data_IF_954033329312
#
_entry.id   IF_954033329312
#
_cell.length_a   1.000
_cell.length_b   1.000
_cell.length_c   1.000
_cell.angle_alpha   90.00
_cell.angle_beta   90.00
_cell.angle_gamma   90.00
#
_symmetry.space_group_name_H-M   'P 1'
#
loop_
_entity.id
_entity.type
_entity.pdbx_description
1 polymer ?
#
# COMPACT_ATOMS: atom_id res chain seq x y z
N UNK A 1 -9.98 16.56 24.39
CA UNK A 1 -10.89 16.96 23.18
C UNK A 1 -10.94 15.59 22.89
N UNK A 2 -12.74 15.60 22.43
CA UNK A 2 -13.44 14.61 22.34
C UNK A 2 -13.33 15.14 20.32
N UNK A 3 -12.35 14.38 19.67
CA UNK A 3 -12.21 14.36 18.67
C UNK A 3 -13.49 14.12 17.68
N UNK A 4 -14.45 14.94 16.95
CA UNK A 4 -15.57 14.57 16.13
C UNK A 4 -15.33 14.43 14.99
N UNK A 5 -13.86 13.59 14.66
CA UNK A 5 -14.01 13.26 13.59
C UNK A 5 -14.12 11.80 12.82
N UNK A 6 -15.58 11.80 12.07
CA UNK A 6 -16.25 10.82 11.71
C UNK A 6 -15.58 10.06 10.21
N UNK A 7 -14.46 10.13 9.86
CA UNK A 7 -13.40 9.60 8.77
C UNK A 7 -12.26 10.41 8.95
N UNK A 8 -11.54 8.95 8.51
CA UNK A 8 -10.05 9.26 8.44
C UNK A 8 -9.71 8.32 6.87
N UNK A 9 -8.81 9.39 6.49
CA UNK A 9 -8.92 8.80 4.93
C UNK A 9 -6.93 7.43 4.87
N UNK A 10 -7.85 6.76 4.65
CA UNK A 10 -7.11 5.43 4.40
C UNK A 10 -6.10 5.16 2.88
N UNK A 11 -6.35 5.95 1.59
CA UNK A 11 -5.99 5.66 0.70
C UNK A 11 -5.25 7.08 0.12
N UNK A 12 -4.00 7.31 0.41
CA UNK A 12 -3.82 8.08 -0.23
C UNK A 12 -1.97 7.76 -0.78
N UNK A 13 -1.95 8.42 -2.21
CA UNK A 13 -0.71 8.06 -3.45
C UNK A 13 0.35 8.86 -3.02
N UNK A 14 1.43 8.54 -2.46
CA UNK A 14 2.61 9.68 -2.56
C UNK A 14 3.31 9.60 -3.64
N UNK A 15 4.05 10.58 -3.88
CA UNK A 15 5.49 10.61 -4.67
C UNK A 15 6.17 9.64 -4.65
N UNK A 16 5.75 8.53 -3.87
CA UNK A 16 6.26 7.05 -4.12
C UNK A 16 5.64 6.18 -4.75
N UNK A 17 4.33 6.69 -5.30
CA UNK A 17 3.86 6.02 -6.46
C UNK A 17 4.05 6.36 -7.56
N UNK A 18 5.23 5.94 -7.80
CA UNK A 18 5.75 6.40 -9.03
C UNK A 18 4.95 6.41 -10.44
N UNK A 19 4.89 7.63 -11.20
CA UNK A 19 4.55 7.85 -12.44
C UNK A 19 3.31 7.65 -12.08
N UNK A 20 2.31 7.91 -10.89
CA UNK A 20 0.87 7.73 -10.92
C UNK A 20 0.37 8.91 -9.59
N UNK A 21 1.07 8.50 -8.15
CA UNK A 21 0.88 9.51 -7.04
C UNK A 21 1.72 10.98 -7.64
N UNK A 22 0.74 12.02 -7.16
CA UNK A 22 1.27 13.30 -6.84
C UNK A 22 1.34 14.08 -5.37
N UNK A 23 1.23 13.47 -4.29
CA UNK A 23 1.00 13.50 -2.87
C UNK A 23 2.24 13.58 -2.66
N UNK A 24 2.72 14.86 -2.16
CA UNK A 24 4.43 15.24 -1.03
C UNK A 24 3.97 14.88 0.05
N UNK A 25 4.59 14.13 1.05
CA UNK A 25 4.44 13.62 2.43
C UNK A 25 4.24 14.83 3.31
N UNK A 26 5.23 15.70 3.24
CA UNK A 26 5.06 16.93 3.86
C UNK A 26 3.88 17.55 3.79
N UNK A 27 3.37 17.67 2.31
CA UNK A 27 1.87 18.53 1.90
C UNK A 27 0.76 18.21 2.51
N UNK A 28 0.82 16.44 2.63
CA UNK A 28 -0.09 15.80 3.21
C UNK A 28 -0.61 15.93 4.62
N UNK A 29 0.95 15.76 5.17
CA UNK A 29 0.99 16.05 6.89
C UNK A 29 0.03 17.61 7.00
N UNK A 30 0.78 18.63 6.28
CA UNK A 30 0.51 19.77 6.58
C UNK A 30 -1.27 20.08 6.17
N UNK A 31 -1.58 19.23 5.33
CA UNK A 31 -3.20 19.75 4.78
C UNK A 31 -3.85 18.46 6.30
N UNK A 32 -3.45 17.70 7.08
CA UNK A 32 -4.26 17.58 8.09
C UNK A 32 -3.79 18.34 9.38
N UNK A 33 -2.56 18.80 9.51
CA UNK A 33 -2.72 19.82 10.43
C UNK A 33 -3.74 20.87 10.45
N UNK A 34 -4.22 21.56 9.16
CA UNK A 34 -4.77 22.67 9.34
C UNK A 34 -6.29 22.01 9.49
N UNK A 35 -6.25 20.71 8.90
CA UNK A 35 -7.47 20.55 8.97
C UNK A 35 -7.77 19.46 10.56
N UNK A 36 -7.09 20.01 11.17
CA UNK A 36 -7.39 19.01 12.44
C UNK A 36 -7.46 17.26 12.50
N UNK A 37 -6.69 16.67 11.43
CA UNK A 37 -7.38 15.63 11.11
C UNK A 37 -6.46 14.51 12.01
N UNK A 38 -6.40 14.00 12.78
CA UNK A 38 -5.56 13.37 14.21
C UNK A 38 -4.77 12.25 13.27
N UNK A 39 -5.38 11.04 12.39
CA UNK A 39 -4.47 9.96 11.98
C UNK A 39 -4.66 10.15 10.47
N UNK A 40 -4.10 9.42 9.53
CA UNK A 40 -3.95 9.57 8.06
C UNK A 40 -3.18 8.27 7.40
N UNK A 41 -3.25 7.46 6.46
CA UNK A 41 -2.92 7.01 5.70
C UNK A 41 -2.26 6.88 4.65
N UNK A 42 -1.38 6.15 4.24
CA UNK A 42 -0.17 5.92 2.68
C UNK A 42 -0.73 4.73 2.39
N UNK A 43 -0.75 4.52 1.23
CA UNK A 43 -1.28 3.43 0.36
C UNK A 43 -0.76 3.21 -1.08
N UNK A 44 0.54 3.58 -1.29
CA UNK A 44 1.36 3.38 -2.26
C UNK A 44 1.50 2.05 -3.11
N UNK A 45 1.83 2.47 -4.25
CA UNK A 45 1.79 0.75 -5.40
C UNK A 45 2.65 0.11 -5.18
N UNK A 46 3.04 -1.27 -4.60
CA UNK A 46 3.94 -2.03 -4.28
C UNK A 46 4.92 -1.49 -3.66
N UNK A 47 5.06 -0.73 -3.22
CA UNK A 47 6.33 -0.45 -2.38
C UNK A 47 6.09 0.15 -0.84
N UNK A 48 7.33 0.35 -0.53
CA UNK A 48 7.22 1.18 1.27
C UNK A 48 8.29 2.30 1.32
N UNK A 49 8.50 2.79 0.04
CA UNK A 49 9.66 4.04 0.22
C UNK A 49 9.23 4.90 0.79
N UNK A 50 8.17 5.63 0.89
CA UNK A 50 7.59 6.62 1.45
C UNK A 50 7.51 6.57 3.38
N UNK A 51 7.44 5.64 3.45
CA UNK A 51 6.96 5.02 4.90
C UNK A 51 7.46 5.51 6.22
N UNK A 52 8.85 5.74 5.88
CA UNK A 52 9.49 6.30 6.84
C UNK A 52 9.45 7.71 7.29
N UNK A 53 9.86 8.08 6.02
CA UNK A 53 9.73 10.08 6.11
C UNK A 53 8.18 10.16 6.54
N UNK A 54 6.78 9.59 6.24
CA UNK A 54 5.88 9.78 6.70
C UNK A 54 5.46 9.32 7.84
N UNK A 55 6.24 8.36 8.30
CA UNK A 55 5.98 7.81 10.26
C UNK A 55 6.97 9.03 10.97
N UNK A 56 7.68 9.55 10.27
CA UNK A 56 8.74 10.85 11.11
C UNK A 56 7.99 12.13 10.82
N UNK A 57 7.46 12.38 9.74
CA UNK A 57 6.54 13.90 9.54
C UNK A 57 5.83 13.86 10.20
N UNK A 58 4.68 12.69 10.68
CA UNK A 58 3.62 12.39 11.29
C UNK A 58 3.89 12.47 12.87
N UNK A 59 4.94 11.78 13.28
CA UNK A 59 5.26 11.57 14.55
C UNK A 59 5.46 13.12 15.23
N UNK A 60 6.43 14.04 14.14
CA UNK A 60 6.67 15.43 14.48
C UNK A 60 5.78 16.11 14.72
N UNK A 61 4.55 16.40 14.67
CA UNK A 61 3.18 16.93 14.22
C UNK A 61 2.45 16.38 14.81
N UNK A 62 2.27 15.09 15.44
CA UNK A 62 1.28 14.73 16.51
C UNK A 62 0.04 14.03 15.95
N UNK A 63 0.31 13.21 14.74
CA UNK A 63 -0.76 12.93 14.02
C UNK A 63 -0.46 11.59 13.84
N UNK A 64 -1.05 10.50 14.04
CA UNK A 64 -0.98 8.94 14.07
C UNK A 64 -0.97 8.57 12.43
N UNK A 65 0.17 7.99 11.86
CA UNK A 65 0.32 7.45 10.73
C UNK A 65 -0.28 6.20 10.28
N UNK A 66 -0.87 5.51 9.61
CA UNK A 66 -1.24 4.32 8.92
C UNK A 66 -0.79 3.72 7.62
N UNK A 67 -0.01 2.89 8.06
CA UNK A 67 1.40 2.24 6.89
C UNK A 67 0.42 1.72 5.71
N UNK A 68 0.22 1.07 4.93
CA UNK A 68 -0.55 0.23 4.19
C UNK A 68 0.25 0.44 2.62
N UNK A 69 -0.24 -0.53 2.00
CA UNK A 69 0.73 -0.76 0.81
C UNK A 69 -0.94 -1.64 -0.40
N UNK A 70 -0.62 -0.28 -1.89
CA UNK A 70 -1.52 -1.47 -2.53
C UNK A 70 -0.93 -2.85 -3.47
N UNK A 71 -0.86 -3.53 -3.02
CA UNK A 71 -0.28 -5.19 -3.63
C UNK A 71 -0.89 -6.08 -4.50
N UNK A 72 -0.27 -5.89 -5.45
CA UNK A 72 -1.11 -6.83 -6.48
C UNK A 72 -0.87 -8.46 -6.23
N UNK A 73 -2.31 -8.28 -6.51
CA UNK A 73 -2.57 -10.00 -6.31
C UNK A 73 -2.93 -10.81 -7.62
N UNK A 74 -2.31 -11.94 -7.88
CA UNK A 74 -2.37 -12.95 -9.04
C UNK A 74 -2.91 -14.65 -8.23
N UNK A 75 -4.11 -15.08 -9.55
CA UNK A 75 -4.53 -16.14 -9.43
C UNK A 75 -4.88 -16.25 -10.52
N UNK A 76 -4.81 -17.76 -10.56
CA UNK A 76 -5.34 -18.46 -12.10
C UNK A 76 -6.59 -18.75 -12.50
N UNK A 77 -7.65 -18.20 -11.33
CA UNK A 77 -8.43 -18.63 -11.12
C UNK A 77 -9.60 -17.28 -11.65
N UNK A 78 -9.10 -15.88 -10.94
CA UNK A 78 -9.53 -14.89 -11.23
C UNK A 78 -9.04 -13.74 -11.93
N UNK A 79 -9.32 -12.61 -11.91
CA UNK A 79 -8.66 -11.55 -13.16
C UNK A 79 -7.48 -10.49 -11.66
N UNK A 80 -6.36 -10.57 -12.17
CA UNK A 80 -5.96 -9.92 -11.48
C UNK A 80 -5.83 -8.13 -11.27
N UNK A 81 -5.81 -8.24 -9.24
CA UNK A 81 -6.26 -6.91 -8.93
C UNK A 81 -5.02 -6.12 -8.31
N UNK A 82 -5.84 -5.27 -7.35
CA UNK A 82 -5.13 -4.72 -6.29
C UNK A 82 -5.55 -5.00 -4.81
N UNK A 83 -5.00 -5.05 -4.00
CA UNK A 83 -5.39 -5.60 -2.63
C UNK A 83 -4.97 -4.11 -2.30
N UNK A 84 -5.69 -3.21 -0.57
CA UNK A 84 -4.72 -2.47 0.03
C UNK A 84 -4.28 -3.16 1.46
N UNK A 85 -2.93 -3.62 1.46
CA UNK A 85 -2.69 -4.52 3.10
C UNK A 85 -2.25 -2.72 3.98
N UNK A 86 -2.62 -2.84 5.37
CA UNK A 86 -2.24 -2.04 6.31
C UNK A 86 -1.72 -2.73 7.44
N UNK A 87 -1.31 -2.12 7.55
CA UNK A 87 -0.17 -2.59 8.75
C UNK A 87 -0.57 -2.23 10.24
N UNK A 88 -1.09 -3.49 10.75
CA UNK A 88 -1.74 -2.71 12.36
C UNK A 88 -0.87 -2.59 13.73
N UNK A 89 0.79 -3.03 13.25
CA UNK A 89 1.52 -2.94 14.14
C UNK A 89 3.19 -3.28 13.72
N UNK A 90 3.80 -3.22 14.25
CA UNK A 90 5.52 -3.95 13.82
C UNK A 90 5.43 -5.38 13.00
N UNK A 91 4.80 -6.22 13.82
CA UNK A 91 4.54 -7.46 13.02
C UNK A 91 4.05 -7.37 11.93
N UNK A 92 2.77 -6.37 11.42
CA UNK A 92 1.83 -6.23 10.42
C UNK A 92 3.13 -5.62 9.37
N UNK A 93 4.12 -4.28 9.89
CA UNK A 93 4.73 -3.95 9.25
C UNK A 93 6.23 -4.90 8.14
N UNK A 94 6.28 -5.86 9.61
CA UNK A 94 7.36 -6.17 8.81
C UNK A 94 6.77 -7.81 7.73
N UNK A 95 5.69 -8.42 7.90
CA UNK A 95 5.24 -9.14 6.93
C UNK A 95 4.37 -8.70 5.51
N UNK A 96 4.39 -7.22 6.00
CA UNK A 96 3.99 -6.31 4.60
C UNK A 96 5.56 -5.84 3.83
N UNK A 97 6.57 -5.95 4.17
CA UNK A 97 7.63 -5.32 3.90
C UNK A 97 8.01 -7.28 3.18
N UNK A 98 7.90 -8.43 3.91
CA UNK A 98 8.08 -9.47 3.41
C UNK A 98 7.16 -9.86 2.19
N UNK A 99 6.11 -9.29 1.91
CA UNK A 99 4.99 -9.63 0.83
C UNK A 99 5.77 -8.45 -0.31
N UNK A 100 6.08 -7.24 0.22
CA UNK A 100 6.78 -6.63 -1.40
C UNK A 100 7.91 -6.77 -1.53
N UNK A 101 9.00 -7.67 -0.60
CA UNK A 101 9.97 -8.57 -1.01
C UNK A 101 9.91 -9.94 -2.20
N UNK A 102 8.70 -10.45 -1.45
CA UNK A 102 8.76 -11.91 -2.46
C UNK A 102 7.91 -11.05 -3.52
N UNK A 103 7.27 -10.31 -3.65
CA UNK A 103 6.54 -9.87 -4.74
C UNK A 103 7.60 -9.31 -5.83
N UNK A 104 8.68 -8.59 -5.78
CA UNK A 104 9.88 -8.09 -6.60
C UNK A 104 10.59 -9.43 -6.69
N UNK A 105 11.07 -10.25 -5.65
CA UNK A 105 12.29 -11.30 -5.92
C UNK A 105 11.84 -12.61 -6.12
N UNK A 106 10.55 -13.08 -5.65
CA UNK A 106 10.42 -14.40 -5.95
C UNK A 106 9.18 -14.52 -6.95
N UNK A 107 8.41 -13.69 -7.24
CA UNK A 107 7.49 -13.53 -8.33
C UNK A 107 7.27 -12.56 -9.31
N UNK A 108 8.54 -11.59 -9.73
CA UNK A 108 8.41 -11.39 -10.67
C UNK A 108 8.92 -11.85 -12.11
N UNK A 109 8.17 -12.81 -12.38
CA UNK A 109 8.37 -13.60 -13.65
C UNK A 109 7.49 -13.20 -15.26
N UNK A 110 6.50 -11.96 -14.60
CA UNK A 110 5.87 -11.19 -15.25
C UNK A 110 6.05 -9.83 -15.25
N UNK A 111 5.53 -8.84 -15.98
CA UNK A 111 6.16 -7.36 -16.03
C UNK A 111 5.84 -6.49 -14.69
N UNK A 112 5.22 -7.27 -13.60
CA UNK A 112 5.20 -6.74 -12.63
C UNK A 112 4.89 -7.09 -11.28
N UNK A 113 5.30 -6.40 -10.46
CA UNK A 113 5.78 -7.63 -9.08
C UNK A 113 4.15 -7.86 -8.42
N UNK A 114 3.88 -8.93 -8.05
CA UNK A 114 2.45 -9.53 -7.47
C UNK A 114 2.89 -10.63 -6.81
N UNK A 115 2.02 -10.91 -5.52
CA UNK A 115 1.74 -11.82 -5.18
C UNK A 115 0.22 -13.20 -5.21
N UNK A 116 0.58 -14.17 -4.35
CA UNK A 116 -0.44 -14.96 -4.76
C UNK A 116 -1.30 -15.34 -3.25
N UNK A 117 -2.12 -15.86 -3.58
CA UNK A 117 -3.22 -16.31 -2.45
C UNK A 117 -1.84 -17.12 -0.84
N UNK A 118 -0.93 -17.61 -1.27
CA UNK A 118 -0.47 -18.73 -0.22
C UNK A 118 0.25 -17.66 0.35
N UNK A 119 1.03 -16.58 -0.59
CA UNK A 119 2.00 -15.94 0.29
C UNK A 119 1.47 -15.02 1.35
N UNK A 120 -0.01 -14.42 1.02
CA UNK A 120 -1.29 -13.67 1.70
C UNK A 120 -1.12 -14.53 3.14
N UNK A 121 -1.64 -15.94 2.78
CA UNK A 121 -1.90 -17.00 4.04
C UNK A 121 -0.65 -17.13 4.96
N UNK A 122 0.70 -16.86 4.33
CA UNK A 122 2.30 -17.25 4.94
C UNK A 122 2.53 -16.03 5.70
N UNK A 123 1.88 -14.31 5.47
CA UNK A 123 2.08 -13.31 6.13
C UNK A 123 1.33 -12.55 6.10
N UNK A 124 -0.46 -12.26 6.65
CA UNK A 124 -1.43 -11.85 6.87
C UNK A 124 -1.79 -11.52 8.62
N UNK A 125 -0.52 -11.92 9.31
CA UNK A 125 -1.04 -11.56 10.71
C UNK A 125 0.06 -10.12 10.97
N UNK A 126 -1.03 -9.40 11.69
CA UNK A 126 -1.20 -8.02 12.28
C UNK A 126 -1.07 -7.01 10.49
N UNK A 127 -1.99 -7.62 9.52
CA UNK A 127 -2.21 -7.15 8.67
C UNK A 127 -3.82 -6.99 8.56
N UNK A 128 -4.28 -5.65 8.22
CA UNK A 128 -5.71 -5.53 7.79
C UNK A 128 -5.67 -5.52 6.23
N UNK A 129 -6.42 -6.19 5.56
CA UNK A 129 -7.18 -6.18 4.15
C UNK A 129 -8.67 -5.35 3.55
N UNK A 130 -7.86 -4.44 2.78
CA UNK A 130 -9.62 -3.42 2.30
C UNK A 130 -9.60 -4.38 0.76
N UNK A 131 -10.51 -4.95 0.59
CA UNK A 131 -10.33 -5.52 -0.77
C UNK A 131 -11.84 -4.65 -1.38
N UNK A 132 -11.90 -4.06 -2.83
CA UNK A 132 -12.48 -3.56 -3.04
C UNK A 132 -12.18 -2.08 -3.97
N UNK A 133 -12.67 -0.58 -3.99
CA UNK A 133 -12.21 0.08 -4.64
C UNK A 133 -11.77 -0.13 -6.06
N UNK A 134 -11.53 1.04 -7.23
CA UNK A 134 -11.65 1.12 -8.60
C UNK A 134 -10.71 -0.13 -9.32
N UNK A 135 -9.64 -0.10 -8.49
CA UNK A 135 -8.69 -0.67 -9.04
C UNK A 135 -8.36 -2.32 -8.09
N UNK A 136 -9.41 -2.44 -7.25
CA UNK A 136 -9.32 -3.51 -6.22
C UNK A 136 -9.43 -5.11 -6.95
N UNK A 137 -9.35 -6.12 -6.18
CA UNK A 137 -8.70 -7.66 -7.11
C UNK A 137 -10.72 -7.61 -7.20
N UNK A 138 -11.42 -7.59 -6.05
CA UNK A 138 -12.64 -7.98 -6.00
C UNK A 138 -13.88 -6.95 -6.78
N UNK A 139 -13.35 -5.77 -7.44
CA UNK A 139 -14.34 -5.13 -7.82
C UNK A 139 -13.85 -5.52 -9.70
N UNK A 140 -12.44 -6.00 -10.20
CA UNK A 140 -12.10 -6.13 -11.59
C UNK A 140 -12.82 -7.60 -11.66
N UNK A 141 -13.31 -8.88 -10.22
CA UNK A 141 -13.71 -9.77 -10.50
C UNK A 141 -15.27 -9.94 -10.76
N UNK A 142 -15.92 -8.43 -10.35
CA UNK A 142 -17.19 -8.29 -10.15
C UNK A 142 -17.84 -8.15 -11.96
N UNK A 143 -19.09 -9.10 -12.46
CA UNK A 143 -19.76 -9.52 -13.23
C UNK A 143 -20.75 -10.02 -12.80
N UNK A 144 -22.16 -10.06 -13.32
CA UNK A 144 -23.32 -10.64 -13.49
C UNK A 144 -22.83 -12.22 -13.59
N UNK A 145 -22.21 -12.30 -14.60
CA UNK A 145 -21.88 -13.51 -14.99
C UNK A 145 -20.88 -14.53 -13.88
N UNK A 146 -19.90 -13.70 -13.06
CA UNK A 146 -18.58 -14.44 -12.59
C UNK A 146 -18.93 -14.37 -11.10
N UNK A 147 -20.68 -13.80 -10.27
CA UNK A 147 -21.05 -13.87 -9.06
C UNK A 147 -20.08 -14.98 -8.11
N UNK A 148 -20.40 -16.12 -8.51
CA UNK A 148 -19.70 -17.56 -7.64
C UNK A 148 -18.38 -17.18 -7.56
N UNK A 149 -17.83 -16.68 -8.24
CA UNK A 149 -16.13 -16.52 -8.25
C UNK A 149 -15.94 -15.40 -7.23
N UNK A 150 -16.29 -14.55 -7.47
CA UNK A 150 -16.39 -12.89 -6.68
C UNK A 150 -16.79 -13.82 -5.13
N UNK A 151 -17.52 -14.47 -4.75
CA UNK A 151 -17.73 -14.59 -3.30
C UNK A 151 -17.05 -15.84 -3.16
N UNK A 152 -16.14 -16.60 -4.06
CA UNK A 152 -14.98 -17.36 -3.63
C UNK A 152 -13.49 -16.53 -3.26
N UNK A 153 -13.27 -15.46 -3.98
CA UNK A 153 -12.66 -14.54 -3.63
C UNK A 153 -12.46 -13.53 -2.10
N UNK A 154 -13.81 -13.62 -2.21
CA UNK A 154 -14.45 -12.99 -1.24
C UNK A 154 -14.30 -14.14 0.63
N UNK A 155 -14.46 -14.84 0.33
CA UNK A 155 -14.47 -16.00 1.03
C UNK A 155 -12.79 -16.79 1.52
N UNK A 156 -11.99 -16.67 0.77
CA UNK A 156 -10.79 -16.76 0.90
C UNK A 156 -9.82 -15.75 1.12
N UNK A 157 -10.48 -14.73 1.05
CA UNK A 157 -9.88 -13.38 1.31
C UNK A 157 -10.29 -13.30 3.33
N UNK A 158 -11.75 -13.60 3.19
CA UNK A 158 -12.12 -13.55 5.00
C UNK A 158 -11.84 -14.72 5.73
N UNK A 159 -10.84 -15.82 5.22
CA UNK A 159 -10.51 -16.73 5.51
C UNK A 159 -8.94 -16.33 6.28
N UNK A 160 -8.44 -15.96 5.43
CA UNK A 160 -6.76 -15.06 5.78
C UNK A 160 -7.04 -14.01 6.71
N UNK A 161 -8.12 -13.06 6.46
CA UNK A 161 -7.73 -12.45 7.45
C UNK A 161 -8.91 -11.96 8.92
N UNK A 162 -9.32 -12.99 8.96
CA UNK A 162 -11.26 -12.88 9.72
C UNK A 162 -11.50 -11.23 9.80
N UNK A 163 -11.27 -11.35 11.09
CA UNK A 163 -12.24 -9.94 11.56
C UNK A 163 -11.03 -8.43 11.05
N UNK A 164 -9.95 -8.84 10.18
CA UNK A 164 -9.19 -7.74 9.83
C UNK A 164 -9.11 -7.80 8.22
N UNK A 165 -10.59 -8.64 7.67
CA UNK A 165 -10.95 -8.16 6.35
C UNK A 165 -12.50 -7.14 6.21
N UNK A 166 -11.93 -6.52 5.52
CA UNK A 166 -13.29 -5.36 4.97
C UNK A 166 -13.57 -5.64 4.12
N UNK A 167 -14.79 -5.24 3.19
CA UNK A 167 -15.16 -4.67 1.79
C UNK A 167 -14.94 -3.60 2.01
N UNK A 168 -14.46 -3.12 0.62
CA UNK A 168 -14.03 -1.85 0.27
C UNK A 168 -15.29 -1.39 -0.19
N UNK A 169 -15.68 -0.22 -0.20
CA UNK A 169 -16.73 0.68 -0.83
C UNK A 169 -16.26 2.51 -1.06
N UNK A 170 -16.58 2.55 -1.95
CA UNK A 170 -15.95 4.00 -3.18
C UNK A 170 -17.30 4.62 -3.60
N UNK A 171 -17.66 5.51 -3.71
CA UNK A 171 -18.87 6.61 -4.05
C UNK A 171 -18.61 6.42 -5.26
N UNK A 172 -17.89 6.59 -6.34
CA UNK A 172 -17.74 6.00 -7.66
C UNK A 172 -17.49 5.36 -8.42
N UNK A 173 -17.93 4.06 -8.27
CA UNK A 173 -17.33 3.00 -8.77
C UNK A 173 -18.32 2.88 -10.14
N UNK A 174 -18.48 4.15 -11.10
CA UNK A 174 -19.54 4.16 -12.06
C UNK A 174 -19.14 3.08 -13.52
N UNK A 175 -17.76 2.58 -13.73
CA UNK A 175 -17.53 1.53 -14.42
C UNK A 175 -18.34 0.23 -14.22
N UNK A 176 -18.61 -0.49 -13.34
CA UNK A 176 -19.72 -1.69 -12.10
C UNK A 176 -20.81 -1.05 -11.74
N UNK A 177 -22.00 -0.88 -12.56
CA UNK A 177 -23.36 -0.47 -12.61
C UNK A 177 -23.61 -2.22 -11.43
N UNK A 178 -23.88 -2.09 -10.30
CA UNK A 178 -24.32 -3.09 -9.05
C UNK A 178 -23.22 -3.50 -8.24
N UNK A 179 -21.93 -3.42 -8.63
CA UNK A 179 -20.97 -3.71 -7.46
C UNK A 179 -21.33 -3.46 -6.08
N UNK A 180 -21.65 -1.92 -6.07
CA UNK A 180 -22.33 -1.00 -4.33
C UNK A 180 -23.50 -1.84 -3.89
N UNK A 181 -24.52 -2.38 -4.81
CA UNK A 181 -25.88 -3.50 -3.87
C UNK A 181 -24.92 -4.57 -3.75
N UNK A 182 -24.33 -5.18 -4.53
CA UNK A 182 -23.53 -6.50 -4.32
C UNK A 182 -22.65 -6.47 -3.35
N UNK A 183 -21.93 -4.95 -2.89
CA UNK A 183 -20.90 -5.03 -1.84
C UNK A 183 -21.65 -5.03 -0.37
N UNK A 184 -22.54 -4.23 -0.17
CA UNK A 184 -23.42 -4.15 0.46
C UNK A 184 -24.37 -5.46 1.34
N UNK A 185 -24.80 -6.23 -0.33
CA UNK A 185 -25.43 -8.03 0.17
C UNK A 185 -24.20 -8.60 0.64
N UNK A 186 -23.60 -8.41 0.29
CA UNK A 186 -22.18 -9.57 0.52
C UNK A 186 -21.67 -8.94 2.32
N UNK A 187 -21.97 -7.51 2.80
CA UNK A 187 -21.22 -7.27 3.80
C UNK A 187 -22.19 -7.66 5.06
N UNK A 188 -23.99 -7.51 4.80
CA UNK A 188 -25.13 -8.17 5.74
C UNK A 188 -24.64 -9.90 5.49
N UNK A 189 -24.89 -10.10 4.55
CA UNK A 189 -25.15 -11.31 4.30
C UNK A 189 -23.56 -12.42 5.02
N UNK A 190 -22.71 -11.88 4.97
CA UNK A 190 -21.10 -13.00 5.41
C UNK A 190 -21.00 -12.36 6.50
N UNK A 191 -21.48 -10.83 7.09
CA UNK A 191 -20.96 -10.40 8.02
C UNK A 191 -19.66 -9.60 8.29
N UNK A 192 -19.36 -9.25 6.84
CA UNK A 192 -18.25 -8.60 6.87
C UNK A 192 -17.69 -7.16 6.52
N UNK A 193 -17.77 -6.37 7.36
CA UNK A 193 -18.15 -5.01 7.61
C UNK A 193 -17.27 -4.01 6.05
N UNK A 194 -17.96 -3.50 5.84
CA UNK A 194 -18.01 -1.94 4.57
C UNK A 194 -16.59 -1.15 5.69
N UNK A 195 -16.19 -0.40 4.47
CA UNK A 195 -15.26 0.19 4.76
C UNK A 195 -15.45 1.48 3.61
N UNK A 196 -15.93 3.02 4.03
CA UNK A 196 -15.39 3.87 3.17
C UNK A 196 -14.17 4.31 2.58
N UNK A 197 -13.64 4.59 1.06
CA UNK A 197 -12.60 4.77 0.53
C UNK A 197 -12.44 6.24 -0.30
N UNK A 198 -11.77 6.92 -0.56
CA UNK A 198 -11.49 8.04 -1.54
C UNK A 198 -10.13 7.54 -2.31
N UNK A 199 -10.01 6.86 -3.76
CA UNK A 199 -8.84 7.15 -4.22
C UNK A 199 -8.00 8.67 -4.20
N UNK A 200 -7.05 9.01 -3.25
CA UNK A 200 -6.77 10.49 -3.63
C UNK A 200 -4.79 10.37 -4.16
N UNK A 201 -4.98 10.64 -5.22
CA UNK A 201 -3.86 10.87 -6.14
C UNK A 201 -3.28 12.21 -5.99
N UNK A 202 -3.60 13.01 -5.84
CA UNK A 202 -3.07 14.43 -4.95
C UNK A 202 -4.65 15.27 -4.39
N UNK A 203 -3.62 16.09 -3.67
CA UNK A 203 -4.28 17.30 -2.56
C UNK A 203 -5.42 18.20 -2.95
N UNK A 204 -5.34 18.60 -3.98
CA UNK A 204 -6.13 19.70 -4.44
C UNK A 204 -6.88 19.61 -5.62
N UNK A 205 -8.21 19.76 -5.94
CA UNK A 205 -9.15 19.92 -7.69
C UNK A 205 -8.29 20.59 -8.71
N UNK A 206 -7.52 21.67 -7.80
CA UNK A 206 -6.89 22.72 -8.93
C UNK A 206 -5.84 21.62 -9.74
N UNK A 207 -5.37 20.72 -8.80
CA UNK A 207 -3.89 19.68 -9.75
C UNK A 207 -4.50 18.98 -10.82
N UNK A 208 -5.64 18.64 -11.07
CA UNK A 208 -6.40 17.52 -11.73
C UNK A 208 -5.43 17.99 -13.25
N UNK A 209 -5.22 18.79 -13.85
CA UNK A 209 -4.80 19.03 -14.67
C UNK A 209 -3.17 18.71 -15.12
N UNK A 210 -2.46 18.68 -14.14
CA UNK A 210 -0.85 18.54 -13.64
C UNK A 210 -0.95 16.81 -13.50
N UNK A 211 -2.01 16.24 -12.96
CA UNK A 211 -2.05 14.80 -12.50
C UNK A 211 -2.69 13.97 -13.61
N UNK A 212 -3.09 14.59 -14.56
CA UNK A 212 -3.58 14.16 -16.12
C UNK A 212 -2.28 13.95 -16.94
N UNK A 213 -1.72 15.19 -16.84
CA UNK A 213 -0.31 15.22 -17.80
C UNK A 213 0.78 14.22 -17.06
N UNK A 214 0.90 14.34 -15.71
CA UNK A 214 1.30 13.21 -15.37
C UNK A 214 1.43 11.53 -15.59
N UNK A 215 0.09 10.98 -15.81
CA UNK A 215 -0.61 10.03 -16.17
C UNK A 215 -0.24 9.65 -17.99
N UNK A 216 -0.22 10.80 -18.77
CA UNK A 216 0.38 10.56 -20.14
C UNK A 216 2.24 10.21 -20.14
N UNK A 217 2.56 11.03 -19.39
CA UNK A 217 4.42 10.74 -19.30
C UNK A 217 4.00 9.62 -19.09
N UNK A 218 3.57 8.85 -17.88
CA UNK A 218 3.58 7.60 -17.49
C UNK A 218 3.93 6.38 -18.67
N UNK A 219 2.62 6.78 -19.69
CA UNK A 219 2.20 5.94 -20.22
C UNK A 219 3.01 6.51 -21.85
N UNK A 220 3.60 6.63 -21.83
CA UNK A 220 4.37 7.73 -22.86
C UNK A 220 3.57 8.05 -24.42
N UNK A 221 2.31 8.57 -24.10
CA UNK A 221 1.62 8.90 -24.68
C UNK A 221 0.76 10.42 -24.54
N UNK A 222 0.35 10.92 -25.65
CA UNK A 222 0.17 12.17 -25.84
C UNK A 222 -1.49 13.05 -25.13
N UNK A 223 -1.62 14.17 -24.57
CA UNK A 223 -2.88 14.47 -23.84
C UNK A 223 -3.76 14.33 -24.53
N UNK A 224 -4.00 14.33 -25.66
CA UNK A 224 -4.99 14.12 -26.82
C UNK A 224 -5.44 12.68 -27.46
N UNK A 225 -4.38 11.66 -27.07
CA UNK A 225 -4.48 10.54 -27.04
C UNK A 225 -5.93 9.88 -26.10
N UNK A 226 -6.54 9.12 -26.89
CA UNK A 226 -7.95 8.82 -26.86
C UNK A 226 -7.72 7.52 -25.85
N UNK A 227 -6.90 6.71 -26.12
CA UNK A 227 -6.77 5.13 -25.47
C UNK A 227 -5.66 5.53 -24.10
N UNK A 228 -5.39 6.66 -23.70
CA UNK A 228 -4.75 6.57 -22.79
C UNK A 228 -5.25 6.25 -20.85
N UNK A 229 -4.61 6.58 -20.19
CA UNK A 229 -5.24 6.38 -18.85
C UNK A 229 -5.59 8.01 -18.84
N UNK A 230 -6.71 8.09 -17.87
CA UNK A 230 -7.00 9.95 -17.90
C UNK A 230 -7.09 10.30 -16.38
N UNK A 231 -6.91 10.91 -15.58
CA UNK A 231 -7.10 11.58 -14.55
C UNK A 231 -8.84 11.85 -14.27
N UNK A 232 -9.12 11.65 -12.73
CA UNK A 232 -10.53 12.18 -12.76
C UNK A 232 -10.89 13.18 -11.06
N UNK A 233 -11.34 14.38 -11.48
CA UNK A 233 -11.47 15.13 -10.72
C UNK A 233 -11.37 15.01 -9.12
N UNK A 234 -12.19 13.55 -8.79
CA UNK A 234 -12.71 13.01 -7.78
C UNK A 234 -11.47 12.02 -7.18
N UNK A 235 -10.29 12.06 -8.12
CA UNK A 235 -8.99 11.51 -7.19
C UNK A 235 -8.31 12.81 -6.54
N UNK A 236 -8.91 13.20 -6.19
CA UNK A 236 -8.56 14.23 -5.19
C UNK A 236 -8.63 14.07 -3.32
N UNK A 237 -7.92 14.93 -2.51
CA UNK A 237 -8.24 14.48 -1.12
C UNK A 237 -9.35 15.81 -0.80
N UNK A 238 -10.71 14.98 -0.29
CA UNK A 238 -11.96 15.17 -0.42
C UNK A 238 -11.98 16.15 1.01
N UNK A 239 -12.70 17.14 1.33
CA UNK A 239 -12.92 17.84 2.58
C UNK A 239 -14.26 16.66 3.39
N UNK A 240 -14.00 17.04 4.30
CA UNK A 240 -14.85 15.67 5.41
C UNK A 240 -16.01 15.69 4.92
N UNK A 241 -16.71 16.75 5.08
CA UNK A 241 -18.37 17.54 4.75
C UNK A 241 -18.64 16.41 3.25
N UNK A 242 -17.54 16.63 2.32
CA UNK A 242 -18.19 15.92 1.04
C UNK A 242 -17.96 14.42 0.96
N UNK A 243 -17.43 13.90 1.80
CA UNK A 243 -17.23 12.62 2.18
C UNK A 243 -18.32 12.02 3.17
N UNK A 244 -18.54 12.81 4.06
CA UNK A 244 -19.93 12.47 4.42
C UNK A 244 -20.68 12.40 4.18
N UNK A 245 -21.00 13.49 3.28
CA UNK A 245 -22.49 13.36 2.05
C UNK A 245 -22.58 12.12 1.28
N UNK A 246 -21.23 11.65 0.70
CA UNK A 246 -20.91 11.01 -0.04
C UNK A 246 -21.77 9.77 0.55
N UNK A 247 -21.54 9.24 1.59
CA UNK A 247 -21.53 7.89 2.60
C UNK A 247 -22.65 8.27 3.45
N UNK A 248 -23.76 9.33 3.17
CA UNK A 248 -24.95 9.37 4.52
C UNK A 248 -25.41 8.43 4.33
N UNK A 249 -25.67 7.42 3.89
CA UNK A 249 -26.28 6.56 3.88
C UNK A 249 -25.80 5.18 4.54
N UNK A 250 -24.17 5.23 4.49
CA UNK A 250 -23.59 3.92 4.99
C UNK A 250 -22.39 4.34 6.00
N UNK A 251 -23.40 4.92 7.13
CA UNK A 251 -22.44 5.55 8.82
C UNK A 251 -21.71 4.67 8.88
N UNK A 252 -22.23 3.74 9.79
CA UNK A 252 -20.68 2.34 9.84
C UNK A 252 -19.62 2.50 8.79
N UNK A 253 -19.60 2.66 7.75
CA UNK A 253 -18.42 2.35 6.44
C UNK A 253 -17.44 3.18 6.97
N UNK A 254 -17.84 4.80 7.37
CA UNK A 254 -16.99 5.72 7.47
C UNK A 254 -16.26 5.73 9.03
N UNK A 255 -17.29 5.06 10.18
CA UNK A 255 -17.10 4.51 11.31
C UNK A 255 -16.02 3.54 11.39
N UNK A 256 -16.02 3.00 10.54
CA UNK A 256 -15.14 1.75 10.36
C UNK A 256 -13.09 2.08 9.60
N UNK A 257 -13.48 3.28 9.56
CA UNK A 257 -11.94 3.81 9.46
C UNK A 257 -11.28 4.21 10.08
N UNK A 258 -12.47 4.93 11.33
CA UNK A 258 -12.08 5.31 12.43
C UNK A 258 -11.47 3.99 13.31
N UNK A 259 -12.50 3.35 13.26
CA UNK A 259 -12.15 2.16 13.70
C UNK A 259 -10.62 1.41 13.25
N UNK A 260 -10.26 1.21 12.04
CA UNK A 260 -9.04 0.99 11.74
C UNK A 260 -7.76 2.00 12.22
N UNK A 261 -8.06 3.07 12.02
CA UNK A 261 -7.15 4.28 12.63
C UNK A 261 -6.71 3.81 14.09
N UNK A 262 -7.67 3.18 14.73
CA UNK A 262 -7.09 2.90 16.34
C UNK A 262 -6.75 1.66 16.57
N UNK A 263 -6.72 0.32 15.58
CA UNK A 263 -6.51 -0.72 15.68
C UNK A 263 -4.80 -0.41 14.94
N UNK A 264 -4.55 0.31 14.14
CA UNK A 264 -3.14 0.62 13.68
C UNK A 264 -2.35 1.97 14.56
N UNK A 265 -2.05 1.31 15.57
CA UNK A 265 -1.22 2.56 16.55
C UNK A 265 0.31 2.42 16.61
N UNK A 266 1.01 2.57 15.65
CA UNK A 266 2.61 2.13 15.64
C UNK A 266 2.91 3.06 14.80
N UNK A 267 4.45 3.61 15.29
CA UNK A 267 5.10 4.48 14.76
C UNK A 267 6.62 3.20 13.92
N UNK A 268 6.91 4.44 13.00
CA UNK A 268 8.35 3.62 12.29
C UNK A 268 9.47 4.18 12.95
N UNK A 269 10.46 3.48 13.64
CA UNK A 269 11.63 4.10 14.60
C UNK A 269 13.04 4.11 13.49
N UNK A 270 13.86 5.30 13.75
CA UNK A 270 15.14 4.56 13.33
C UNK A 270 15.97 4.06 13.99
N UNK A 271 16.63 3.31 13.71
CA UNK A 271 17.32 2.20 14.34
C UNK A 271 18.96 2.38 14.17
N UNK A 272 19.49 2.02 15.44
CA UNK A 272 21.12 2.54 14.99
C UNK A 272 21.65 1.19 13.79
N UNK A 273 22.20 1.78 12.76
CA UNK A 273 22.92 0.73 11.55
C UNK A 273 23.71 -0.32 12.30
N UNK A 274 23.12 -1.55 11.50
CA UNK A 274 23.62 -2.78 11.99
C UNK A 274 24.68 -3.46 11.22
N UNK A 275 26.02 -3.98 10.94
CA UNK A 275 26.77 -4.22 9.93
C UNK A 275 26.22 -5.81 9.69
N UNK A 276 26.21 -6.14 8.53
CA UNK A 276 25.27 -7.82 8.44
C UNK A 276 26.59 -8.52 9.13
N UNK A 277 25.84 -9.59 9.76
CA UNK A 277 26.66 -10.57 10.18
C UNK A 277 26.82 -12.13 9.33
N UNK A 278 27.71 -12.00 8.86
CA UNK A 278 28.55 -13.17 7.96
C UNK A 278 28.60 -14.67 8.72
N UNK A 279 27.87 -15.52 8.32
CA UNK A 279 27.92 -16.99 8.77
C UNK A 279 29.08 -17.83 8.26
N UNK A 280 30.50 -17.43 9.15
CA UNK A 280 31.55 -18.36 9.29
C UNK A 280 31.83 -19.43 9.81
N UNK A 281 32.40 -20.24 9.77
CA UNK A 281 32.74 -21.50 10.57
C UNK A 281 33.32 -21.14 12.01
N UNK A 282 33.03 -21.30 12.72
CA UNK A 282 33.58 -21.31 14.10
C UNK A 282 33.50 -19.54 14.46
N UNK A 283 32.57 -18.93 14.15
CA UNK A 283 32.41 -17.66 14.60
C UNK A 283 33.22 -16.79 14.85
N UNK A 284 34.37 -17.05 14.05
CA UNK A 284 35.15 -16.12 14.06
C UNK A 284 35.25 -14.87 13.06
N UNK A 285 34.22 -14.02 12.73
CA UNK A 285 34.67 -13.24 11.55
C UNK A 285 35.54 -12.06 11.32
N UNK A 286 36.85 -11.86 12.55
CA UNK A 286 37.72 -11.29 12.32
C UNK A 286 39.07 -11.93 11.68
N UNK A 287 39.02 -13.64 11.73
CA UNK A 287 40.03 -14.51 11.04
C UNK A 287 39.36 -14.94 9.69
N UNK A 288 37.98 -14.62 9.39
CA UNK A 288 37.64 -14.73 8.31
C UNK A 288 38.57 -13.47 7.22
N UNK A 289 38.10 -12.51 7.93
CA UNK A 289 37.72 -10.94 7.11
C UNK A 289 39.51 -10.84 6.75
N UNK A 290 40.49 -11.32 8.10
CA UNK A 290 41.70 -11.24 7.67
C UNK A 290 42.42 -12.40 6.73
N UNK A 291 41.83 -13.71 6.65
CA UNK A 291 42.19 -14.60 5.64
C UNK A 291 41.88 -14.24 4.13
N UNK A 292 40.17 -13.36 3.67
CA UNK A 292 39.95 -12.93 2.52
C UNK A 292 40.61 -11.72 2.56
N UNK A 293 41.00 -11.02 3.12
CA UNK A 293 42.32 -9.75 2.45
C UNK A 293 43.35 -10.30 2.05
N UNK A 294 43.83 -11.10 2.83
CA UNK A 294 44.74 -11.79 1.98
C UNK A 294 44.54 -12.77 0.67
N UNK A 295 43.84 -13.36 1.09
CA UNK A 295 43.65 -14.35 -0.50
C UNK A 295 42.98 -13.23 -1.44
N UNK A 296 42.45 -11.81 -1.48
CA UNK A 296 42.44 -11.03 -2.11
C UNK A 296 43.67 -9.92 -2.45
N UNK A 297 44.43 -9.80 -1.92
CA UNK A 297 45.92 -8.89 -1.69
C UNK A 297 46.39 -9.73 -2.80
N UNK A 298 46.89 -10.82 -2.38
CA UNK A 298 47.74 -12.52 -3.22
C UNK A 298 47.01 -12.36 -4.63
N UNK A 299 46.03 -12.06 -5.07
CA UNK A 299 45.04 -12.19 -6.32
C UNK A 299 45.68 -11.21 -7.09
N UNK A 300 45.10 -9.79 -6.44
CA UNK A 300 45.77 -8.14 -6.70
C UNK A 300 47.50 -8.23 -7.78
N UNK A 301 48.57 -8.91 -6.35
CA UNK A 301 49.92 -8.70 -6.72
C UNK A 301 49.88 -9.70 -7.92
N UNK A 302 49.39 -11.12 -8.10
CA UNK A 302 49.64 -11.68 -9.36
C UNK A 302 49.07 -11.07 -10.42
N UNK A 303 47.73 -10.34 -10.25
CA UNK A 303 47.43 -9.80 -11.61
C UNK A 303 48.26 -8.63 -12.15
N UNK A 304 48.85 -8.15 -11.83
CA UNK A 304 49.33 -6.67 -11.45
C UNK A 304 51.34 -6.61 -11.70
N UNK A 305 51.54 -7.58 -11.72
CA UNK A 305 52.84 -7.90 -11.71
C UNK A 305 53.85 -6.86 -10.46
N UNK A 306 53.08 -6.87 -9.54
CA UNK A 306 53.90 -5.49 -8.39
C UNK A 306 54.36 -6.58 -7.19
N UNK A 307 55.45 -5.76 -6.71
CA UNK A 307 56.74 -6.61 -5.75
C UNK A 307 55.80 -6.87 -4.30
N UNK A 308 55.56 -7.95 -3.83
CA UNK A 308 55.44 -7.88 -2.58
C UNK A 308 55.79 -6.95 -1.54
N UNK A 309 56.77 -6.50 -1.47
CA UNK A 309 57.75 -5.87 -0.64
C UNK A 309 56.95 -4.17 -1.02
N UNK A 310 56.40 -4.12 -1.75
CA UNK A 310 55.45 -2.36 -1.62
C UNK A 310 54.02 -2.31 -0.76
N UNK A 311 53.87 -3.47 -0.27
CA UNK A 311 52.80 -3.49 0.15
C UNK A 311 52.81 -4.18 1.75
#
# INVERSE_FOLDING_TARGET
>A
MKSNQKFIHLRNYTQYSLSKGAIKVKDLVNKCLKRKIPAIGISDFGNLFGSMEFSLECKANGIQPIIGCNIYLVDNNFENGYLLLIAKNELGFKNLSRLVTISYLENSKENYPYISFNDLLNHSSGLICLAGGEFGFISKNYSRERISKVNEAIKRLNEIFSNDFFLEIQKDLSKNKGLHSFLITQSISKNIPLVATNENFFLDKSFYESHDALLSISEQKYLDSEDRLKSDRNFCFKEDHEIVSDFKNLPDALDNTVMIAKKCSFFLEEKNPKLPKINVENNDENSFLKKKSFEGLERRLKKNSVNKQDY
#
